data_IF_713114428175
#
_entry.id   IF_713114428175
#
_cell.length_a   1.000
_cell.length_b   1.000
_cell.length_c   1.000
_cell.angle_alpha   90.00
_cell.angle_beta   90.00
_cell.angle_gamma   90.00
#
_symmetry.space_group_name_H-M   'P 1'
#
loop_
_entity.id
_entity.type
_entity.pdbx_description
1 polymer ?
#
# COMPACT_ATOMS: atom_id res chain seq x y z
N UNK A 1 15.05 27.56 3.47
CA UNK A 1 14.98 26.32 4.16
C UNK A 1 16.53 26.27 4.32
N UNK A 2 17.12 26.31 5.26
CA UNK A 2 18.54 25.99 5.52
C UNK A 2 18.57 23.97 5.10
N UNK A 3 19.86 23.94 4.60
CA UNK A 3 20.64 22.61 4.47
C UNK A 3 20.38 22.17 5.90
N UNK A 4 20.30 22.18 7.00
CA UNK A 4 19.97 21.66 8.36
C UNK A 4 18.52 21.06 8.73
N UNK A 5 17.66 22.46 7.80
CA UNK A 5 16.34 22.32 8.19
C UNK A 5 15.78 21.05 7.22
N UNK A 6 16.76 20.82 5.92
CA UNK A 6 16.32 19.98 4.71
C UNK A 6 16.97 18.51 5.44
N UNK A 7 17.89 18.23 6.07
CA UNK A 7 18.38 17.17 6.32
C UNK A 7 17.71 16.52 7.75
N UNK A 8 17.23 17.50 8.27
CA UNK A 8 15.83 16.93 9.77
C UNK A 8 15.15 16.64 9.19
N UNK A 9 14.10 17.12 7.86
CA UNK A 9 13.23 16.45 6.94
C UNK A 9 13.37 15.49 6.49
N UNK A 10 14.34 15.29 5.96
CA UNK A 10 14.84 13.58 5.19
C UNK A 10 14.57 12.52 6.55
N UNK A 11 15.72 12.95 7.69
CA UNK A 11 15.63 11.62 8.42
C UNK A 11 13.90 11.52 8.79
N UNK A 12 13.33 12.59 9.21
CA UNK A 12 12.14 12.31 9.94
C UNK A 12 11.01 11.63 8.79
N UNK A 13 11.46 12.00 7.74
CA UNK A 13 10.28 11.48 6.85
C UNK A 13 10.95 9.36 6.54
N UNK A 14 12.27 9.25 6.64
CA UNK A 14 12.92 8.28 6.23
C UNK A 14 12.24 7.27 7.75
N UNK A 15 12.60 8.10 9.11
CA UNK A 15 12.13 7.40 10.72
C UNK A 15 10.61 7.16 10.31
N UNK A 16 9.49 7.67 9.40
CA UNK A 16 8.54 7.56 9.51
C UNK A 16 8.14 6.56 8.85
N UNK A 17 8.88 6.62 7.57
CA UNK A 17 8.53 5.24 6.34
C UNK A 17 9.19 3.79 7.24
N UNK A 18 10.37 4.10 7.98
CA UNK A 18 10.65 2.61 8.78
C UNK A 18 9.68 2.13 9.50
N UNK A 19 9.21 3.42 10.44
CA UNK A 19 8.43 2.71 11.66
C UNK A 19 6.85 2.19 11.20
N UNK A 20 6.22 2.65 10.00
CA UNK A 20 5.22 2.18 9.80
C UNK A 20 5.10 1.27 8.43
N UNK A 21 6.32 0.53 8.43
CA UNK A 21 6.44 -0.96 7.68
C UNK A 21 6.53 -2.21 8.54
N UNK A 22 5.46 -2.90 8.15
CA UNK A 22 6.40 -4.51 8.25
C UNK A 22 7.39 -5.43 7.84
N UNK A 23 7.94 -6.11 9.48
CA UNK A 23 9.64 -6.61 8.73
C UNK A 23 9.83 -7.31 7.77
N UNK A 24 8.43 -7.78 6.79
CA UNK A 24 8.28 -8.23 5.53
C UNK A 24 8.58 -7.27 4.62
N UNK A 25 7.94 -5.88 4.52
CA UNK A 25 8.11 -5.32 3.63
C UNK A 25 9.25 -4.24 4.05
N UNK A 26 9.99 -4.16 5.12
CA UNK A 26 11.20 -3.75 5.76
C UNK A 26 12.05 -4.52 4.83
N UNK A 27 12.23 -5.41 4.55
CA UNK A 27 12.97 -6.13 4.33
C UNK A 27 13.59 -5.86 2.66
N UNK A 28 12.41 -5.52 1.55
CA UNK A 28 12.56 -4.93 0.69
C UNK A 28 12.95 -3.57 0.38
N UNK A 29 13.11 -2.91 1.23
CA UNK A 29 12.98 -1.74 1.10
C UNK A 29 14.13 -0.99 1.95
N UNK A 30 14.53 -1.80 3.11
CA UNK A 30 15.67 -1.12 4.13
C UNK A 30 17.29 -0.83 2.88
N UNK A 31 17.35 -1.65 1.60
CA UNK A 31 18.27 -1.36 0.85
C UNK A 31 18.43 0.06 0.33
N UNK A 32 17.76 0.76 0.39
CA UNK A 32 17.49 2.22 -0.24
C UNK A 32 17.75 3.17 1.08
N UNK A 33 19.08 4.14 0.72
CA UNK A 33 19.65 4.81 1.41
C UNK A 33 18.75 6.81 1.42
N UNK A 34 17.84 6.53 0.60
CA UNK A 34 17.16 7.76 1.04
C UNK A 34 15.74 7.50 1.05
N UNK A 35 14.87 8.46 1.48
CA UNK A 35 13.82 8.78 2.14
C UNK A 35 12.84 8.73 1.03
N UNK A 36 13.25 9.23 -0.81
CA UNK A 36 12.94 9.21 -1.83
C UNK A 36 13.02 7.82 -2.68
N UNK A 37 14.38 7.26 -2.76
CA UNK A 37 14.42 5.67 -2.96
C UNK A 37 13.33 4.32 -2.11
N UNK A 38 13.25 4.85 -0.67
CA UNK A 38 12.27 4.07 -0.68
C UNK A 38 10.64 3.83 -0.62
N UNK A 39 10.88 5.16 -0.70
CA UNK A 39 9.02 5.68 -1.22
C UNK A 39 8.82 5.15 -2.54
N UNK A 40 9.98 5.83 -3.22
CA UNK A 40 9.70 4.90 -5.42
C UNK A 40 9.72 3.67 -5.02
N UNK A 41 10.71 2.79 -4.38
CA UNK A 41 10.41 1.33 -4.31
C UNK A 41 8.98 0.38 -3.55
N UNK A 42 8.74 1.03 -2.59
CA UNK A 42 7.28 0.95 -2.11
C UNK A 42 6.40 1.22 -3.71
N UNK A 43 6.47 2.38 -4.28
CA UNK A 43 5.34 2.83 -5.43
C UNK A 43 5.75 1.62 -6.51
N UNK A 44 7.07 0.83 -6.55
CA UNK A 44 7.04 -0.11 -7.78
C UNK A 44 7.08 -1.85 -7.29
N UNK A 45 6.91 -1.60 -5.75
CA UNK A 45 5.82 -2.51 -5.44
C UNK A 45 4.70 -3.50 -5.38
N UNK A 46 3.93 -1.90 -4.58
CA UNK A 46 3.06 -1.40 -4.27
C UNK A 46 1.64 -0.79 -4.99
N UNK A 47 2.19 0.02 -6.17
CA UNK A 47 1.51 0.85 -7.35
C UNK A 47 1.85 0.21 -8.46
N UNK A 48 2.51 -1.07 -8.61
CA UNK A 48 1.87 -1.42 -10.12
C UNK A 48 1.05 -2.18 -10.24
N UNK A 49 0.30 -2.44 -11.00
CA UNK A 49 -1.54 -3.42 -10.83
C UNK A 49 -1.18 -4.20 -11.52
N UNK A 50 -0.09 -5.18 -10.99
CA UNK A 50 0.29 -6.75 -11.76
C UNK A 50 0.01 -7.69 -10.58
N UNK A 51 -0.41 -8.48 -11.23
CA UNK A 51 -0.37 -10.35 -10.27
C UNK A 51 -0.16 -9.97 -8.64
N UNK A 52 1.21 -9.83 -8.27
CA UNK A 52 0.97 -9.31 -6.74
C UNK A 52 -0.10 -8.86 -5.89
N UNK A 53 -0.29 -7.37 -6.60
CA UNK A 53 -1.47 -6.22 -6.38
C UNK A 53 -2.48 -7.20 -6.46
N UNK A 54 -2.71 -7.83 -7.38
CA UNK A 54 -4.09 -8.45 -7.30
C UNK A 54 -4.51 -9.87 -6.31
N UNK A 55 -2.92 -10.42 -6.33
CA UNK A 55 -3.11 -11.54 -5.14
C UNK A 55 -3.73 -10.97 -3.64
N UNK A 56 -2.72 -9.69 -3.33
CA UNK A 56 -2.78 -9.25 -1.89
C UNK A 56 -4.40 -8.42 -1.71
N UNK A 57 -4.74 -8.24 -2.65
CA UNK A 57 -6.46 -7.92 -3.17
C UNK A 57 -7.42 -9.41 -2.85
N UNK A 58 -7.22 -10.16 -3.32
CA UNK A 58 -8.23 -11.18 -3.21
C UNK A 58 -7.78 -11.76 -1.83
N UNK A 59 -6.63 -11.99 -1.34
CA UNK A 59 -6.04 -12.25 -0.14
C UNK A 59 -7.30 -11.17 1.14
N UNK A 60 -7.16 -10.33 0.68
CA UNK A 60 -7.88 -8.87 1.64
C UNK A 60 -9.20 -9.46 1.48
N UNK A 61 -9.57 -9.60 0.32
CA UNK A 61 -11.83 -9.79 -0.07
C UNK A 61 -11.70 -11.31 0.94
N UNK A 62 -10.88 -12.15 0.33
CA UNK A 62 -11.46 -13.68 0.96
C UNK A 62 -11.00 -13.52 2.27
N UNK A 63 -10.14 -12.68 3.25
CA UNK A 63 -10.14 -13.05 4.33
C UNK A 63 -10.71 -12.04 5.44
N UNK A 64 -11.69 -11.10 4.84
CA UNK A 64 -11.81 -9.49 5.10
C UNK A 64 -12.87 -10.21 6.10
N UNK A 65 -12.85 -9.71 7.65
CA UNK A 65 -13.99 -9.69 8.81
C UNK A 65 -14.18 -8.71 9.15
N UNK A 66 -15.93 -8.18 9.81
CA UNK A 66 -16.02 -7.22 10.16
C UNK A 66 -15.06 -7.10 11.71
N UNK A 67 -15.24 -5.69 11.71
CA UNK A 67 -14.33 -5.26 13.01
C UNK A 67 -15.75 -4.73 13.74
N UNK A 68 -15.84 -5.49 15.41
CA UNK A 68 -16.70 -5.38 15.98
C UNK A 68 -16.30 -3.80 16.79
N UNK A 69 -15.21 -3.01 16.51
CA UNK A 69 -15.48 -1.76 16.93
C UNK A 69 -15.85 -0.53 15.80
N UNK A 70 -16.15 -1.13 15.17
CA UNK A 70 -17.23 -0.18 13.72
C UNK A 70 -18.36 -0.34 13.94
N UNK A 71 -19.69 0.47 13.23
CA UNK A 71 -20.79 -0.03 13.19
C UNK A 71 -21.23 -0.33 12.01
N UNK A 72 -22.30 -1.31 11.83
CA UNK A 72 -22.48 -2.24 10.46
C UNK A 72 -22.39 -1.64 9.05
N UNK A 73 -22.61 -0.12 9.64
CA UNK A 73 -22.97 1.04 8.41
C UNK A 73 -21.17 1.05 7.53
N UNK A 74 -20.94 1.16 8.76
CA UNK A 74 -19.00 1.56 8.32
C UNK A 74 -18.55 0.06 8.04
N UNK A 75 -18.67 -0.69 8.36
CA UNK A 75 -18.29 -2.47 8.05
C UNK A 75 -18.80 -2.37 6.46
N UNK A 76 -20.13 -2.33 6.53
CA UNK A 76 -20.35 -2.37 5.01
C UNK A 76 -19.74 -1.33 3.92
N UNK A 77 -19.53 -0.64 4.48
CA UNK A 77 -18.94 0.70 3.75
C UNK A 77 -17.62 0.26 3.03
N UNK A 78 -16.73 -0.02 4.17
CA UNK A 78 -15.67 -1.18 3.82
C UNK A 78 -15.31 -2.17 3.06
N UNK A 79 -16.65 -3.04 3.34
CA UNK A 79 -16.87 -4.25 2.60
C UNK A 79 -17.33 -4.06 0.98
N UNK A 80 -18.22 -3.05 0.59
CA UNK A 80 -18.50 -2.30 -0.36
C UNK A 80 -17.41 -2.21 -1.68
N UNK A 81 -16.42 -0.84 -0.47
CA UNK A 81 -15.22 -0.73 -0.84
C UNK A 81 -13.97 -0.95 -1.82
N UNK A 82 -14.07 -2.14 -0.89
CA UNK A 82 -13.27 -3.60 -1.31
C UNK A 82 -13.72 -4.37 -2.46
N UNK A 83 -14.80 -4.66 -2.52
CA UNK A 83 -15.72 -5.36 -3.63
C UNK A 83 -15.25 -4.22 -5.30
N UNK A 84 -15.67 -2.76 -5.00
CA UNK A 84 -15.78 -1.94 -6.15
C UNK A 84 -13.92 -1.98 -6.55
N UNK A 85 -13.12 -2.14 -5.77
CA UNK A 85 -11.57 -2.14 -5.93
C UNK A 85 -11.27 -3.47 -6.37
N UNK A 86 -12.09 -4.39 -6.23
CA UNK A 86 -11.57 -5.89 -7.00
C UNK A 86 -12.03 -6.10 -8.45
N UNK A 87 -13.39 -5.52 -8.30
CA UNK A 87 -13.73 -5.50 -9.86
C UNK A 87 -13.33 -4.42 -10.56
N UNK A 88 -12.78 -3.52 -10.39
CA UNK A 88 -12.06 -2.61 -11.20
C UNK A 88 -10.37 -3.28 -11.31
N UNK A 89 -10.26 -4.13 -10.59
CA UNK A 89 -8.96 -4.82 -10.71
C UNK A 89 -9.27 -6.07 -11.95
N UNK A 90 -10.19 -6.34 -11.82
CA UNK A 90 -10.91 -7.62 -13.12
C UNK A 90 -11.18 -6.82 -14.51
N UNK A 91 -11.99 -5.52 -14.22
CA UNK A 91 -12.13 -5.01 -15.57
C UNK A 91 -11.20 -4.59 -16.68
N UNK A 92 -9.61 -4.50 -15.68
CA UNK A 92 -8.37 -4.27 -16.79
C UNK A 92 -7.97 -5.19 -17.35
N UNK A 93 -7.98 -6.51 -17.00
CA UNK A 93 -7.94 -7.49 -17.79
C UNK A 93 -8.76 -7.75 -18.71
N UNK A 94 -9.92 -7.22 -19.10
CA UNK A 94 -10.45 -7.55 -20.57
C UNK A 94 -9.40 -6.79 -21.88
N UNK A 95 -9.19 -5.14 -21.32
CA UNK A 95 -8.56 -4.30 -22.53
C UNK A 95 -7.38 -4.80 -22.60
N UNK A 96 -6.15 -5.89 -21.66
CA UNK A 96 -5.27 -6.27 -22.00
C UNK A 96 -5.00 -7.21 -23.29
N UNK A 97 -6.51 -7.58 -23.52
CA UNK A 97 -6.09 -8.86 -24.27
C UNK A 97 -6.87 -8.51 -25.78
N UNK A 98 -6.89 -7.20 -26.37
CA UNK A 98 -7.32 -6.43 -27.53
C UNK A 98 -5.65 -5.93 -28.04
#
# INVERSE_FOLDING_TARGET
MTQEEKETMENVAYGAIVLNLSDNVLKEVIGEETTYGMWKKLEELYQSKDLPNRAYMRERFLTYKMDDNKSLIENLGEFKKLSLDFRELKDKIGDENE
#
